data_IF_176062532588
#
_entry.id   IF_176062532588
#
_cell.length_a   1.000
_cell.length_b   1.000
_cell.length_c   1.000
_cell.angle_alpha   90.00
_cell.angle_beta   90.00
_cell.angle_gamma   90.00
#
_symmetry.space_group_name_H-M   'P 1'
#
loop_
_entity.id
_entity.type
_entity.pdbx_description
1 polymer ?
#
# COMPACT_ATOMS: atom_id res chain seq x y z
N UNK A 1 -7.90 33.99 -18.87
CA UNK A 1 -8.01 33.97 -17.47
C UNK A 1 -7.43 31.99 -17.26
N UNK A 2 -6.06 32.09 -17.11
CA UNK A 2 -5.86 30.62 -16.65
C UNK A 2 -6.73 29.72 -15.38
N UNK A 3 -6.97 28.99 -15.25
CA UNK A 3 -7.96 28.12 -14.25
C UNK A 3 -6.69 27.07 -14.08
N UNK A 4 -6.34 27.39 -12.44
CA UNK A 4 -5.74 26.20 -11.68
C UNK A 4 -5.85 25.08 -11.15
N UNK A 5 -5.52 23.64 -11.26
CA UNK A 5 -6.05 22.53 -11.07
C UNK A 5 -5.86 22.61 -9.39
N UNK A 6 -6.77 21.87 -8.56
CA UNK A 6 -5.86 21.36 -7.46
C UNK A 6 -5.09 20.04 -7.73
N UNK A 7 -4.00 19.65 -6.34
CA UNK A 7 -3.07 19.13 -6.37
C UNK A 7 -4.14 17.48 -6.40
N UNK A 8 -3.07 16.31 -6.60
CA UNK A 8 -3.92 14.91 -6.31
C UNK A 8 -2.75 14.08 -5.19
N UNK A 9 -3.48 13.12 -4.20
CA UNK A 9 -2.89 12.47 -3.72
C UNK A 9 -3.66 11.22 -3.36
N UNK A 10 -2.94 10.18 -2.97
CA UNK A 10 -3.51 9.20 -2.97
C UNK A 10 -3.80 8.81 -1.50
N UNK A 11 -4.60 8.32 -0.90
CA UNK A 11 -5.76 8.40 0.20
C UNK A 11 -4.44 7.19 1.30
N UNK A 12 -3.88 7.85 1.90
CA UNK A 12 -3.19 6.56 3.02
C UNK A 12 -4.16 6.05 3.92
N UNK A 13 -4.64 6.73 4.65
CA UNK A 13 -5.63 6.82 5.64
C UNK A 13 -5.33 6.91 7.02
N UNK A 14 -4.59 8.04 7.23
CA UNK A 14 -4.14 8.88 8.10
C UNK A 14 -5.79 9.65 8.88
N UNK A 15 -6.41 9.86 8.38
CA UNK A 15 -7.26 10.66 8.65
C UNK A 15 -6.92 12.17 9.13
N UNK A 16 -7.06 12.96 10.48
CA UNK A 16 -6.67 13.68 10.77
C UNK A 16 -5.48 14.04 11.61
N UNK A 17 -4.62 12.68 11.80
CA UNK A 17 -3.90 12.44 12.57
C UNK A 17 -2.43 13.55 12.08
N UNK A 18 -2.27 13.82 11.14
CA UNK A 18 -0.75 14.49 10.78
C UNK A 18 -0.99 15.69 11.33
N UNK A 19 -2.36 16.31 11.23
CA UNK A 19 -3.02 17.79 12.31
C UNK A 19 -3.01 17.76 13.52
N UNK A 20 -2.44 16.56 14.41
CA UNK A 20 -2.58 16.53 15.87
C UNK A 20 -1.44 16.26 16.70
N UNK A 21 -0.59 16.05 15.75
CA UNK A 21 0.96 16.34 16.38
C UNK A 21 0.89 17.87 17.11
N UNK A 22 2.26 18.14 17.83
CA UNK A 22 2.57 19.61 18.33
C UNK A 22 3.14 20.46 17.24
N UNK A 23 1.51 21.19 16.92
CA UNK A 23 1.79 21.84 15.75
C UNK A 23 2.47 22.96 16.18
N UNK A 24 2.55 23.53 17.55
CA UNK A 24 3.41 24.52 18.22
C UNK A 24 4.91 24.51 17.71
N UNK A 25 5.31 23.27 17.69
CA UNK A 25 6.38 22.85 17.43
C UNK A 25 6.76 22.85 16.18
N UNK A 26 6.05 22.19 15.34
CA UNK A 26 6.04 22.11 13.99
C UNK A 26 5.87 23.19 13.23
N UNK A 27 5.14 24.10 13.34
CA UNK A 27 4.98 25.59 12.64
C UNK A 27 5.45 26.71 13.82
N UNK A 28 6.65 26.71 14.46
CA UNK A 28 7.82 27.76 15.47
C UNK A 28 7.83 28.76 14.85
N UNK A 29 8.14 28.58 13.21
CA UNK A 29 8.38 29.67 12.21
C UNK A 29 7.18 30.32 11.62
N UNK A 30 6.46 29.96 11.58
CA UNK A 30 5.29 29.76 11.12
C UNK A 30 3.54 30.16 11.78
N UNK A 31 3.86 30.77 12.77
CA UNK A 31 2.82 30.75 14.29
C UNK A 31 1.41 31.70 13.54
N UNK A 32 1.41 31.88 12.37
CA UNK A 32 -0.10 32.54 11.68
C UNK A 32 -0.10 31.27 10.77
N UNK A 33 0.51 30.35 10.52
CA UNK A 33 0.30 29.16 9.41
C UNK A 33 -1.63 28.96 9.09
N UNK A 34 -2.19 28.84 8.03
CA UNK A 34 -3.84 28.83 7.83
C UNK A 34 -3.63 27.09 8.32
N UNK A 35 -2.66 26.45 8.26
CA UNK A 35 -3.02 24.84 8.74
C UNK A 35 -3.58 24.57 10.32
N UNK A 36 -3.26 25.85 11.04
CA UNK A 36 -3.91 26.00 12.52
C UNK A 36 -5.35 25.96 13.00
N UNK A 37 -6.07 26.84 11.50
CA UNK A 37 -7.15 26.92 11.51
C UNK A 37 -7.80 25.75 10.71
N UNK A 38 -7.33 24.54 10.18
CA UNK A 38 -8.51 24.03 9.24
C UNK A 38 -9.31 22.90 9.99
N UNK A 39 -10.81 22.87 9.71
CA UNK A 39 -11.63 22.30 9.93
C UNK A 39 -11.28 20.65 10.01
N UNK A 40 -11.61 19.57 10.80
CA UNK A 40 -11.33 18.73 11.39
C UNK A 40 -11.89 17.64 9.91
N UNK A 41 -12.48 17.94 9.20
CA UNK A 41 -13.17 17.43 8.06
C UNK A 41 -12.31 17.70 6.78
N UNK A 42 -11.71 18.70 6.75
CA UNK A 42 -11.06 19.26 5.36
C UNK A 42 -9.90 18.43 5.67
N UNK A 43 -9.31 18.84 7.13
CA UNK A 43 -8.23 17.53 7.11
C UNK A 43 -8.10 16.33 6.91
N UNK A 44 -9.00 15.43 6.77
CA UNK A 44 -9.69 14.34 6.41
C UNK A 44 -9.64 13.86 5.65
N UNK A 45 -10.29 15.03 4.46
CA UNK A 45 -10.78 14.80 3.27
C UNK A 45 -9.74 15.32 2.27
N UNK A 46 -8.99 16.06 2.63
CA UNK A 46 -7.80 16.84 1.60
C UNK A 46 -6.49 16.75 1.94
N UNK A 47 -6.30 16.70 3.15
CA UNK A 47 -4.79 16.68 3.44
C UNK A 47 -4.14 15.11 4.11
N UNK A 48 -5.27 14.34 4.30
CA UNK A 48 -4.63 12.83 4.53
C UNK A 48 -4.12 12.20 3.58
N UNK A 49 -3.18 12.90 2.82
CA UNK A 49 -2.91 12.51 1.59
C UNK A 49 -1.55 11.94 1.61
N UNK A 50 -0.91 11.02 0.61
CA UNK A 50 0.66 10.10 0.56
C UNK A 50 0.86 10.25 -0.57
N UNK A 51 2.18 9.36 -1.15
CA UNK A 51 2.53 8.96 -2.78
C UNK A 51 1.39 8.07 -2.90
N UNK A 52 1.32 7.99 -4.48
CA UNK A 52 1.97 9.15 -5.29
C UNK A 52 1.16 10.38 -5.07
N UNK A 53 2.03 11.14 -5.77
CA UNK A 53 1.75 12.95 -5.95
C UNK A 53 1.20 13.20 -7.21
N UNK A 54 0.35 14.11 -7.67
CA UNK A 54 0.31 14.53 -8.79
C UNK A 54 -0.19 16.08 -8.41
N UNK A 55 0.54 17.00 -9.07
CA UNK A 55 0.02 18.26 -8.54
C UNK A 55 1.11 19.49 -10.04
N UNK A 56 0.64 20.59 -9.90
CA UNK A 56 1.25 21.53 -11.21
C UNK A 56 2.30 21.75 -10.69
N UNK A 57 3.32 21.92 -11.40
CA UNK A 57 5.13 22.60 -11.17
C UNK A 57 5.19 23.56 -10.16
N UNK A 58 4.29 24.32 -10.24
CA UNK A 58 4.58 25.79 -9.11
C UNK A 58 3.78 24.72 -7.68
N UNK A 59 2.66 23.96 -7.33
CA UNK A 59 2.33 23.82 -6.50
C UNK A 59 3.23 22.83 -6.14
N UNK A 60 3.72 22.11 -6.85
CA UNK A 60 4.41 20.89 -6.22
C UNK A 60 6.01 21.75 -5.53
N UNK A 61 6.58 22.75 -6.17
CA UNK A 61 7.79 23.18 -5.75
C UNK A 61 7.54 24.36 -4.30
N UNK A 62 5.91 24.69 -4.83
CA UNK A 62 5.71 25.39 -3.31
C UNK A 62 5.45 24.54 -1.85
N UNK A 63 4.90 23.16 -2.54
CA UNK A 63 4.92 22.32 -1.26
C UNK A 63 6.16 21.62 -0.60
N UNK A 64 7.12 21.36 -1.57
CA UNK A 64 8.47 20.88 -1.55
C UNK A 64 9.56 21.67 -1.08
N UNK A 65 9.28 23.18 -0.89
CA UNK A 65 10.12 24.09 -0.12
C UNK A 65 9.34 23.77 1.37
N UNK A 66 8.43 24.17 1.59
CA UNK A 66 7.92 23.85 3.01
C UNK A 66 7.75 22.82 3.61
N UNK A 67 7.70 21.85 2.80
CA UNK A 67 8.08 19.73 3.15
C UNK A 67 9.26 20.29 4.13
N UNK A 68 10.38 20.29 3.42
CA UNK A 68 11.73 20.36 3.90
C UNK A 68 12.17 21.72 4.84
N UNK A 69 11.10 22.57 5.08
CA UNK A 69 11.21 22.95 6.33
C UNK A 69 10.94 22.46 7.60
N UNK A 70 9.33 21.58 7.44
CA UNK A 70 8.52 21.23 8.45
C UNK A 70 9.08 19.74 8.77
N UNK A 71 9.31 18.88 8.06
CA UNK A 71 9.80 17.53 8.22
C UNK A 71 10.76 16.93 9.03
N UNK A 72 11.53 17.66 9.43
CA UNK A 72 12.96 18.11 10.38
C UNK A 72 11.89 17.84 11.96
N UNK A 73 11.05 19.02 12.24
CA UNK A 73 10.48 19.48 13.20
C UNK A 73 8.86 18.33 13.05
N UNK A 74 8.59 17.35 12.28
CA UNK A 74 7.81 16.31 12.63
C UNK A 74 8.58 15.36 13.08
N UNK A 75 10.02 14.91 12.45
CA UNK A 75 10.64 13.95 13.47
C UNK A 75 11.21 14.25 14.40
N UNK A 76 10.90 15.45 15.39
CA UNK A 76 11.43 15.59 16.65
C UNK A 76 9.61 15.06 17.34
N UNK A 77 8.66 15.46 16.94
CA UNK A 77 7.70 15.47 17.62
C UNK A 77 7.05 13.62 17.27
N UNK A 78 7.26 13.15 16.12
CA UNK A 78 6.84 12.02 15.69
C UNK A 78 8.11 10.89 14.81
N UNK A 79 8.11 10.09 15.64
CA UNK A 79 9.20 9.07 15.37
C UNK A 79 9.03 8.25 14.65
N UNK A 80 7.86 7.82 14.49
CA UNK A 80 7.47 7.01 13.50
C UNK A 80 7.90 7.21 11.92
N UNK A 81 7.95 5.80 10.89
CA UNK A 81 8.17 6.04 9.38
C UNK A 81 7.53 6.75 8.76
N UNK A 82 6.13 7.20 9.38
CA UNK A 82 5.16 8.07 8.04
C UNK A 82 5.92 9.47 8.62
N UNK A 83 6.71 10.23 9.13
CA UNK A 83 6.89 11.35 9.57
C UNK A 83 7.42 12.18 8.10
N UNK A 84 7.34 12.04 7.46
CA UNK A 84 7.87 12.45 5.77
C UNK A 84 6.33 12.87 5.73
N UNK A 85 5.28 12.07 5.40
CA UNK A 85 4.33 11.81 4.71
C UNK A 85 2.91 13.10 5.56
N UNK A 86 3.29 13.24 7.11
CA UNK A 86 2.92 13.92 8.41
C UNK A 86 3.37 15.57 7.75
N UNK A 87 4.75 15.49 7.59
CA UNK A 87 5.16 16.85 6.64
C UNK A 87 4.60 17.51 5.76
N UNK A 88 3.99 16.56 4.82
CA UNK A 88 3.57 16.10 3.37
C UNK A 88 2.43 17.44 3.44
N UNK A 89 1.58 16.18 4.83
CA UNK A 89 -0.15 16.97 4.76
C UNK A 89 -0.20 18.51 5.20
N UNK A 90 1.06 18.66 6.49
CA UNK A 90 0.90 19.72 6.94
C UNK A 90 1.89 20.91 6.21
N UNK A 91 2.42 20.93 5.18
CA UNK A 91 2.71 21.71 4.13
C UNK A 91 1.76 21.98 3.45
N UNK A 92 0.99 20.82 2.81
CA UNK A 92 -0.11 21.06 2.20
C UNK A 92 -1.15 22.32 2.30
N UNK A 93 -1.32 22.03 3.54
CA UNK A 93 -2.10 22.77 4.44
C UNK A 93 -1.86 24.23 4.79
N UNK A 94 -0.35 24.25 5.20
CA UNK A 94 0.02 25.79 5.25
C UNK A 94 -0.10 26.48 3.90
N UNK A 95 -0.17 26.21 3.00
CA UNK A 95 -0.29 26.86 1.71
C UNK A 95 -1.78 26.82 0.93
N UNK A 96 -2.98 26.04 1.42
CA UNK A 96 -4.03 25.92 1.65
C UNK A 96 -4.11 25.14 0.03
N UNK A 97 -3.28 24.13 -0.09
CA UNK A 97 -3.34 23.32 -1.20
C UNK A 97 -4.24 22.13 -1.27
N UNK A 98 -5.52 22.18 -1.02
CA UNK A 98 -6.22 21.01 -0.82
C UNK A 98 -6.64 19.70 -1.54
N UNK A 99 -5.91 18.35 -1.30
CA UNK A 99 -5.70 17.59 -2.13
C UNK A 99 -6.91 17.17 -2.57
N UNK A 100 -7.06 16.41 -3.87
CA UNK A 100 -7.87 15.69 -4.45
C UNK A 100 -7.21 14.23 -3.93
N UNK A 101 -8.51 13.62 -3.16
CA UNK A 101 -7.87 12.42 -2.59
C UNK A 101 -8.50 10.94 -3.23
N UNK A 102 -7.67 10.06 -3.98
CA UNK A 102 -7.94 8.75 -4.47
C UNK A 102 -7.67 7.58 -3.75
N UNK A 103 -8.43 6.76 -3.87
CA UNK A 103 -7.67 5.54 -3.74
C UNK A 103 -7.30 4.43 -4.70
N UNK A 104 -7.33 4.60 -5.93
CA UNK A 104 -7.05 3.55 -7.00
C UNK A 104 -5.82 4.53 -7.24
N UNK A 105 -4.63 4.88 -6.88
CA UNK A 105 -3.33 5.73 -6.93
C UNK A 105 -2.68 5.02 -7.07
N UNK A 106 -2.49 3.72 -5.71
CA UNK A 106 -1.92 2.88 -5.08
C UNK A 106 -2.33 1.57 -5.43
N UNK A 107 -1.50 0.15 -4.76
CA UNK A 107 -2.08 -0.56 -4.21
C UNK A 107 -0.31 -0.88 -3.47
N UNK A 108 -0.11 -1.23 -2.68
CA UNK A 108 0.65 -1.92 -1.48
C UNK A 108 0.74 -2.73 -0.65
N UNK A 109 -0.44 -3.16 0.22
CA UNK A 109 -0.47 -4.20 1.03
C UNK A 109 -1.73 -4.57 1.36
N UNK A 110 -1.52 -6.04 1.18
CA UNK A 110 -3.38 -6.47 1.30
C UNK A 110 -3.82 -6.56 2.50
N UNK A 111 -4.88 -5.77 2.54
CA UNK A 111 -5.69 -5.71 4.10
C UNK A 111 -5.63 -4.13 4.17
N UNK A 112 -4.92 -3.63 3.66
CA UNK A 112 -4.89 -1.58 3.90
C UNK A 112 -6.18 -1.36 3.54
N UNK A 113 -6.81 -0.35 4.14
CA UNK A 113 -8.23 0.62 3.18
C UNK A 113 -7.35 1.45 2.64
N UNK A 114 -8.29 1.99 1.66
CA UNK A 114 -7.74 3.51 1.28
C UNK A 114 -6.78 3.15 0.04
N UNK A 115 -6.91 2.01 -0.76
CA UNK A 115 -5.88 1.35 -1.49
C UNK A 115 -6.96 1.12 -3.10
N UNK A 116 -6.26 0.78 -3.73
CA UNK A 116 -7.50 0.36 -5.26
C UNK A 116 -7.72 -0.84 -5.46
N UNK A 117 -7.10 -1.99 -3.93
CA UNK A 117 -7.70 -3.33 -3.94
C UNK A 117 -9.21 -3.71 -4.48
N UNK A 118 -10.38 -2.79 -4.28
CA UNK A 118 -11.64 -2.87 -4.58
C UNK A 118 -11.82 -3.04 -6.15
N UNK A 119 -10.81 -2.28 -7.03
CA UNK A 119 -10.72 -2.25 -8.08
C UNK A 119 -10.11 -4.13 -8.64
N UNK A 120 -9.21 -3.83 -7.83
CA UNK A 120 -8.10 -6.10 -8.27
C UNK A 120 -9.40 -6.98 -8.37
N UNK A 121 -9.87 -6.71 -6.79
CA UNK A 121 -11.04 -7.62 -6.84
C UNK A 121 -12.34 -7.84 -7.48
N UNK A 122 -12.76 -7.05 -7.86
CA UNK A 122 -13.95 -7.30 -9.46
C UNK A 122 -12.88 -8.02 -10.61
N UNK A 123 -11.90 -7.96 -10.51
CA UNK A 123 -11.46 -8.80 -11.65
C UNK A 123 -11.82 -10.30 -11.27
N UNK A 124 -12.39 -10.88 -13.02
CA UNK A 124 -12.49 -12.68 -12.80
C UNK A 124 -10.98 -12.98 -13.45
N UNK A 125 -10.93 -13.84 -12.59
CA UNK A 125 -9.33 -14.71 -12.70
C UNK A 125 -8.96 -14.90 -14.50
N UNK A 126 -9.70 -15.02 -15.12
CA UNK A 126 -9.76 -15.00 -16.64
C UNK A 126 -8.94 -13.39 -17.21
N UNK A 127 -9.82 -12.28 -16.29
CA UNK A 127 -10.01 -11.16 -16.58
C UNK A 127 -7.98 -10.84 -16.66
N UNK A 128 -7.61 -11.18 -15.20
CA UNK A 128 -6.14 -10.77 -14.93
C UNK A 128 -5.01 -10.77 -16.11
N UNK A 129 -5.30 -11.57 -17.05
CA UNK A 129 -3.69 -12.02 -17.97
C UNK A 129 -4.60 -11.17 -19.26
N UNK A 130 -5.81 -10.61 -19.25
CA UNK A 130 -6.39 -9.95 -20.73
C UNK A 130 -5.86 -8.47 -20.56
N UNK A 131 -5.02 -8.06 -21.40
CA UNK A 131 -4.41 -6.80 -21.82
C UNK A 131 -5.44 -6.10 -22.51
N UNK A 132 -5.73 -5.48 -21.36
CA UNK A 132 -7.22 -3.97 -21.68
C UNK A 132 -7.45 -4.07 -23.18
N UNK A 133 -7.54 -4.30 -24.13
CA UNK A 133 -7.75 -3.67 -25.22
C UNK A 133 -9.15 -2.62 -25.32
N UNK A 134 -10.01 -2.84 -24.60
CA UNK A 134 -11.41 -2.33 -24.36
C UNK A 134 -11.28 -0.70 -23.13
N UNK A 135 -11.38 0.10 -23.74
CA UNK A 135 -11.63 1.21 -22.67
C UNK A 135 -12.32 1.42 -21.36
N UNK A 136 -13.40 -0.14 -21.27
CA UNK A 136 -14.21 -0.29 -20.60
C UNK A 136 -13.56 -0.98 -19.80
N UNK A 137 -12.63 -1.82 -19.79
CA UNK A 137 -12.00 -2.61 -18.58
C UNK A 137 -10.61 -1.35 -17.92
N UNK A 138 -10.13 -0.54 -19.03
CA UNK A 138 -8.29 -0.05 -18.62
C UNK A 138 -9.36 1.03 -17.17
N UNK A 139 -10.59 1.13 -17.00
CA UNK A 139 -10.82 2.28 -15.69
C UNK A 139 -11.06 1.36 -14.56
N UNK A 140 -10.58 -0.30 -14.62
CA UNK A 140 -10.92 -1.49 -13.46
C UNK A 140 -9.38 -1.41 -12.50
N UNK A 141 -8.52 -0.33 -13.19
CA UNK A 141 -7.20 -1.08 -12.84
C UNK A 141 -6.65 0.16 -12.30
N UNK A 142 -5.93 0.05 -10.87
CA UNK A 142 -4.92 1.21 -10.24
C UNK A 142 -4.10 1.18 -11.00
N UNK A 143 -3.50 2.47 -11.48
CA UNK A 143 -2.82 2.97 -12.52
C UNK A 143 -1.18 2.94 -11.85
N UNK A 144 -1.11 2.94 -10.54
CA UNK A 144 0.59 2.54 -10.06
C UNK A 144 0.42 1.55 -8.85
N UNK A 145 1.08 0.68 -8.74
CA UNK A 145 1.74 -0.02 -8.37
C UNK A 145 2.89 0.62 -7.02
N UNK A 146 2.67 0.80 -5.99
CA UNK A 146 3.99 1.30 -4.50
C UNK A 146 4.48 -0.09 -4.54
N UNK A 147 5.76 0.00 -5.15
CA UNK A 147 6.78 -1.16 -4.80
C UNK A 147 7.48 -0.45 -3.55
N UNK A 148 6.91 -0.23 -2.38
CA UNK A 148 7.48 -0.20 -1.32
C UNK A 148 7.47 -1.64 -0.27
N UNK A 149 7.18 -2.70 -0.91
CA UNK A 149 7.63 -4.04 0.04
C UNK A 149 7.59 -4.86 -0.96
N UNK A 150 8.34 -6.39 -0.32
CA UNK A 150 8.24 -7.46 -1.11
C UNK A 150 7.58 -8.40 -0.83
N UNK A 151 6.60 -8.68 -2.06
CA UNK A 151 5.70 -9.66 -2.39
C UNK A 151 5.89 -10.82 -2.43
N UNK A 152 5.48 -11.94 -1.78
CA UNK A 152 6.31 -13.24 -1.79
C UNK A 152 4.74 -14.34 -2.18
N UNK A 153 5.13 -15.37 -3.25
CA UNK A 153 4.25 -16.52 -3.32
C UNK A 153 4.87 -17.34 -3.62
N UNK A 154 4.95 -18.55 -2.76
CA UNK A 154 6.18 -19.14 -2.47
C UNK A 154 7.92 -19.35 -2.13
N UNK A 155 8.31 -19.69 -3.55
CA UNK A 155 9.56 -18.81 -3.80
C UNK A 155 9.84 -17.94 -4.99
N UNK A 156 8.60 -17.74 -5.48
CA UNK A 156 8.41 -16.07 -6.32
C UNK A 156 8.62 -15.18 -5.48
N UNK A 157 9.18 -13.76 -5.63
CA UNK A 157 9.13 -12.46 -4.88
C UNK A 157 9.00 -12.29 -5.57
N UNK A 158 8.76 -10.57 -5.58
CA UNK A 158 8.97 -9.43 -6.36
C UNK A 158 8.83 -8.44 -5.75
N UNK A 159 10.65 -7.38 -5.26
CA UNK A 159 10.54 -6.83 -4.27
C UNK A 159 11.73 -5.75 -4.56
N UNK A 160 11.56 -4.58 -4.00
CA UNK A 160 12.38 -3.09 -4.44
C UNK A 160 13.86 -3.35 -4.51
N UNK A 161 14.47 -4.36 -3.80
CA UNK A 161 16.43 -4.47 -3.58
C UNK A 161 16.59 -5.67 -4.30
N UNK A 162 15.75 -6.41 -5.17
CA UNK A 162 16.44 -7.75 -5.80
C UNK A 162 16.46 -7.37 -7.07
N UNK A 163 16.59 -5.99 -8.21
CA UNK A 163 16.82 -5.93 -9.52
C UNK A 163 18.01 -5.99 -9.68
N UNK A 164 18.42 -6.73 -11.00
CA UNK A 164 19.50 -7.11 -11.33
C UNK A 164 20.12 -5.78 -11.64
N UNK A 165 21.63 -5.85 -11.94
CA UNK A 165 22.20 -4.48 -12.25
C UNK A 165 21.74 -3.89 -13.75
N UNK A 166 21.49 -4.46 -14.47
CA UNK A 166 20.70 -4.09 -15.81
C UNK A 166 19.28 -4.26 -15.98
N UNK A 167 18.62 -4.05 -14.78
CA UNK A 167 17.60 -4.62 -15.08
C UNK A 167 16.55 -3.07 -15.97
N UNK A 168 17.16 -2.20 -16.51
CA UNK A 168 16.93 -0.95 -17.64
C UNK A 168 17.47 -1.43 -19.12
N UNK A 169 18.07 -2.96 -19.05
CA UNK A 169 18.27 -3.22 -19.95
C UNK A 169 17.25 -3.73 -21.37
N UNK A 170 16.89 -3.68 -22.26
CA UNK A 170 16.19 -4.77 -23.16
C UNK A 170 16.46 -5.91 -23.05
N UNK A 171 17.20 -6.36 -22.71
CA UNK A 171 18.10 -7.93 -23.05
C UNK A 171 17.96 -8.58 -21.43
N UNK A 172 17.48 -8.31 -20.70
CA UNK A 172 17.61 -8.46 -19.78
C UNK A 172 16.04 -8.88 -18.60
N UNK A 173 14.84 -9.04 -18.91
CA UNK A 173 13.71 -9.84 -17.75
C UNK A 173 13.66 -8.85 -17.00
N UNK A 174 13.07 -7.49 -16.33
CA UNK A 174 13.02 -7.20 -15.20
C UNK A 174 12.46 -8.34 -14.32
N UNK A 175 11.58 -9.29 -14.86
CA UNK A 175 10.27 -10.15 -14.08
C UNK A 175 10.81 -11.54 -15.06
N UNK A 176 10.66 -12.80 -14.02
CA UNK A 176 11.04 -14.14 -14.64
C UNK A 176 9.38 -14.49 -14.63
N UNK A 177 8.85 -14.54 -15.47
CA UNK A 177 7.40 -15.11 -15.68
C UNK A 177 7.07 -16.44 -14.85
N UNK A 178 6.13 -16.53 -13.81
CA UNK A 178 5.76 -17.41 -12.82
C UNK A 178 4.93 -18.36 -13.64
N UNK A 179 5.11 -19.85 -13.34
CA UNK A 179 4.28 -21.20 -13.92
C UNK A 179 3.01 -20.63 -13.69
N UNK A 180 2.36 -21.19 -14.70
CA UNK A 180 1.17 -21.02 -14.73
C UNK A 180 0.32 -21.69 -13.56
N UNK A 181 0.76 -23.01 -13.28
CA UNK A 181 0.27 -23.17 -12.26
C UNK A 181 0.81 -22.88 -10.24
N UNK A 182 1.18 -21.99 -10.76
CA UNK A 182 2.00 -21.21 -9.47
C UNK A 182 0.65 -21.23 -8.37
N UNK A 183 -0.52 -20.75 -9.17
CA UNK A 183 -1.82 -20.60 -8.00
C UNK A 183 -1.79 -22.02 -7.48
N UNK A 184 -1.63 -23.27 -7.88
CA UNK A 184 -1.43 -24.78 -7.70
C UNK A 184 -0.49 -24.87 -6.02
N UNK A 185 0.82 -24.37 -6.15
CA UNK A 185 1.30 -24.58 -5.34
C UNK A 185 1.53 -24.20 -4.14
N UNK A 186 1.11 -22.87 -3.68
CA UNK A 186 1.01 -22.40 -2.40
C UNK A 186 -0.36 -23.31 -1.08
N UNK A 187 -1.66 -23.89 -2.52
CA UNK A 187 -2.74 -24.09 -2.11
C UNK A 187 -2.40 -25.78 -1.54
N UNK A 188 -1.77 -26.77 -2.24
CA UNK A 188 -1.12 -28.07 -1.20
C UNK A 188 -0.24 -27.36 0.17
N UNK A 189 0.35 -26.18 0.47
CA UNK A 189 1.09 -26.06 1.16
C UNK A 189 0.51 -25.77 2.57
N UNK A 190 -0.71 -24.89 2.39
CA UNK A 190 -1.70 -25.00 3.22
C UNK A 190 -2.39 -25.50 3.15
N UNK A 191 -3.04 -26.31 2.46
CA UNK A 191 -3.64 -27.50 2.67
C UNK A 191 -3.48 -28.28 3.37
N UNK A 192 -1.80 -28.83 3.22
CA UNK A 192 -1.11 -29.87 3.92
C UNK A 192 -1.21 -29.38 5.02
N UNK A 193 -0.72 -28.20 5.44
CA UNK A 193 -0.67 -27.95 7.15
C UNK A 193 -1.74 -27.94 7.62
N UNK A 194 -3.45 -27.68 6.88
CA UNK A 194 -4.52 -27.56 7.80
C UNK A 194 -4.90 -29.14 8.06
N UNK A 195 -4.77 -29.70 7.15
CA UNK A 195 -5.04 -31.03 7.60
C UNK A 195 -4.05 -32.05 8.00
N UNK A 196 -2.94 -31.59 8.72
CA UNK A 196 -1.92 -31.92 9.50
C UNK A 196 -2.76 -31.80 11.21
N UNK A 197 -2.96 -29.92 10.89
CA UNK A 197 -3.33 -29.79 11.98
C UNK A 197 -4.81 -29.83 12.65
N UNK A 198 -5.54 -30.34 11.87
CA UNK A 198 -7.05 -30.93 11.92
C UNK A 198 -6.59 -32.56 12.27
N UNK A 199 -5.57 -33.31 12.28
CA UNK A 199 -5.15 -34.36 12.27
C UNK A 199 -4.74 -34.59 13.87
N UNK A 200 -4.25 -33.54 14.09
CA UNK A 200 -3.46 -33.24 15.80
C UNK A 200 -4.71 -32.43 16.55
N UNK A 201 -5.96 -31.97 16.20
CA UNK A 201 -7.19 -31.58 17.02
C UNK A 201 -7.98 -33.16 17.11
N UNK A 202 -7.69 -33.95 16.13
CA UNK A 202 -8.92 -35.37 15.73
C UNK A 202 -8.08 -36.86 16.77
N UNK A 203 -6.94 -36.69 17.07
CA UNK A 203 -6.19 -38.09 17.16
C UNK A 203 -6.32 -37.84 18.75
N UNK A 204 -6.57 -36.48 19.61
CA UNK A 204 -6.49 -36.73 20.98
C UNK A 204 -4.54 -37.05 21.46
N UNK A 205 -4.01 -37.11 20.72
CA UNK A 205 -2.94 -37.96 21.36
C UNK A 205 -1.78 -36.71 22.56
N UNK A 206 -2.78 -37.14 23.50
CA UNK A 206 -1.93 -36.39 24.61
C UNK A 206 -0.41 -37.24 24.67
N UNK A 207 0.62 -37.46 24.06
CA UNK A 207 1.65 -37.99 24.63
C UNK A 207 2.74 -37.26 24.75
N UNK A 208 2.84 -37.14 26.25
CA UNK A 208 4.44 -36.28 26.98
C UNK A 208 5.30 -35.55 26.06
N UNK A 209 5.56 -34.27 26.22
CA UNK A 209 6.19 -33.77 25.76
C UNK A 209 6.81 -32.92 26.95
N UNK A 210 8.21 -32.76 27.48
CA UNK A 210 8.64 -31.56 28.45
C UNK A 210 9.12 -30.68 28.44
N UNK A 211 8.29 -29.22 29.48
CA UNK A 211 8.62 -28.39 29.62
C UNK A 211 7.71 -27.82 28.51
N UNK A 212 6.63 -27.18 28.98
CA UNK A 212 5.94 -25.49 29.41
C UNK A 212 6.21 -24.64 28.45
N UNK A 213 5.63 -24.69 27.44
CA UNK A 213 4.91 -23.93 26.66
C UNK A 213 3.21 -23.84 26.88
N UNK A 214 2.29 -22.70 27.18
CA UNK A 214 0.74 -22.86 27.41
C UNK A 214 0.49 -23.70 26.12
N UNK A 215 -0.47 -24.11 26.73
CA UNK A 215 -1.33 -24.85 25.17
C UNK A 215 -2.15 -23.79 24.90
N UNK A 216 -2.17 -23.37 24.01
CA UNK A 216 -2.44 -22.91 22.56
C UNK A 216 -4.26 -23.70 22.53
N UNK A 217 -5.39 -23.16 22.61
CA UNK A 217 -7.16 -23.70 22.44
C UNK A 217 -6.66 -23.02 20.69
N UNK A 218 -7.58 -24.39 20.43
CA UNK A 218 -8.32 -24.85 19.19
C UNK A 218 -9.06 -23.45 18.78
N UNK A 219 -8.95 -22.38 19.22
CA UNK A 219 -10.12 -20.85 19.08
C UNK A 219 -9.64 -20.26 18.37
N UNK A 220 -8.27 -20.29 17.21
CA UNK A 220 -7.67 -19.33 16.11
C UNK A 220 -8.20 -19.44 14.64
N UNK A 221 -9.48 -20.45 14.65
CA UNK A 221 -9.94 -21.14 13.52
C UNK A 221 -10.34 -19.48 12.42
N UNK A 222 -10.29 -18.30 13.16
CA UNK A 222 -10.73 -17.09 12.33
C UNK A 222 -9.91 -16.31 11.78
N UNK A 223 -8.27 -16.51 11.99
CA UNK A 223 -7.37 -16.01 11.21
C UNK A 223 -6.99 -16.37 10.06
N UNK A 224 -7.37 -17.58 9.51
CA UNK A 224 -7.10 -18.37 8.32
C UNK A 224 -7.18 -17.61 7.07
N UNK A 225 -8.48 -16.86 7.53
CA UNK A 225 -9.30 -16.03 6.26
C UNK A 225 -8.55 -14.65 5.45
N UNK A 226 -7.96 -13.97 5.84
CA UNK A 226 -6.88 -12.77 5.39
C UNK A 226 -5.80 -13.35 5.02
N UNK A 227 -5.78 -14.48 5.43
CA UNK A 227 -4.16 -15.19 4.53
C UNK A 227 -4.77 -15.53 3.52
N UNK A 228 -5.94 -16.32 3.34
CA UNK A 228 -6.19 -16.58 1.76
C UNK A 228 -6.86 -15.61 0.46
N UNK A 229 -7.35 -14.28 1.16
CA UNK A 229 -7.76 -13.33 0.94
C UNK A 229 -6.57 -12.77 0.36
N UNK A 230 -5.61 -12.38 1.15
CA UNK A 230 -4.24 -11.63 0.40
C UNK A 230 -3.35 -12.44 -0.43
N UNK A 231 -3.13 -13.20 -0.31
CA UNK A 231 -2.73 -14.71 -1.37
C UNK A 231 -3.47 -14.53 -2.91
N UNK A 232 -5.01 -14.31 -2.85
CA UNK A 232 -5.52 -14.31 -3.89
C UNK A 232 -5.47 -12.85 -5.07
N UNK A 233 -5.50 -11.97 -3.98
CA UNK A 233 -5.21 -10.54 -4.17
C UNK A 233 -3.70 -10.27 -4.90
N UNK A 234 -2.73 -10.92 -3.86
CA UNK A 234 -1.44 -10.86 -4.61
C UNK A 234 -0.97 -11.82 -5.84
N UNK A 235 -1.82 -12.61 -6.39
CA UNK A 235 -1.92 -13.40 -7.91
C UNK A 235 -2.28 -12.66 -8.37
N UNK A 236 -2.68 -11.68 -8.28
CA UNK A 236 -3.38 -11.10 -9.74
C UNK A 236 -2.60 -10.24 -10.23
N UNK A 237 -2.00 -9.24 -8.64
CA UNK A 237 -0.92 -8.57 -9.30
C UNK A 237 0.27 -8.51 -9.89
N UNK A 238 0.45 -9.78 -9.34
CA UNK A 238 2.34 -10.77 -10.10
C UNK A 238 1.59 -11.39 -11.62
N UNK A 239 0.86 -11.44 -11.64
CA UNK A 239 0.34 -12.24 -13.14
C UNK A 239 -0.18 -11.40 -13.95
N UNK A 240 -0.16 -9.48 -13.54
CA UNK A 240 -0.58 -8.73 -14.15
C UNK A 240 0.79 -8.19 -14.43
N UNK A 241 1.58 -7.96 -13.47
CA UNK A 241 3.09 -7.49 -13.79
C UNK A 241 3.71 -7.93 -14.58
N UNK A 242 3.52 -9.54 -15.19
CA UNK A 242 4.47 -10.06 -16.13
C UNK A 242 4.12 -9.93 -17.24
N UNK A 243 3.23 -9.08 -17.74
CA UNK A 243 2.42 -8.71 -18.59
C UNK A 243 2.73 -7.66 -19.32
N UNK A 244 3.55 -6.78 -18.53
CA UNK A 244 4.10 -5.24 -19.17
C UNK A 244 5.21 -5.68 -20.16
N UNK A 245 5.38 -7.10 -20.54
CA UNK A 245 6.73 -7.59 -21.33
C UNK A 245 6.23 -7.57 -22.71
N UNK A 246 5.24 -7.44 -23.25
CA UNK A 246 4.75 -8.08 -24.95
C UNK A 246 5.00 -6.95 -25.53
N UNK A 247 6.06 -5.83 -25.68
CA UNK A 247 5.69 -4.84 -27.28
C UNK A 247 7.50 -4.87 -27.04
#
# INVERSE_FOLDING_TARGET
>A
MITHGRPWASIYGFGDVPLRVDLKHVYANHTDSPALLVPTEEQINNYAGGPPYMSTRRDMFAIVNIWCELVPRVHHVYQALLGELYGWSLAAAHLRLPHTLATSFMISATGIRGEGWPLIDQLKDDEVCEFSTSREKEVKLPYVVHYSQSYWLGKWFIGKYRLEKEFLSCEKPLLLEPPMTIHQSRWEAIRRKDENRSRYCKTGAVHDLPNNRSVERCSDVVQGSNVREGAGKLRKVIHFSSQFRSE
#
